data_IF_338206526696
#
_entry.id   IF_338206526696
#
_cell.length_a   1.000
_cell.length_b   1.000
_cell.length_c   1.000
_cell.angle_alpha   90.00
_cell.angle_beta   90.00
_cell.angle_gamma   90.00
#
_symmetry.space_group_name_H-M   'P 1'
#
loop_
_entity.id
_entity.type
_entity.pdbx_description
1 polymer ?
#
# COMPACT_ATOMS: atom_id res chain seq x y z
N UNK A 1 28.63 31.80 -13.71
CA UNK A 1 27.46 31.41 -14.15
C UNK A 1 27.46 30.16 -13.95
N UNK A 2 28.46 29.23 -14.82
CA UNK A 2 28.34 27.62 -14.84
C UNK A 2 28.14 26.91 -13.86
N UNK A 3 28.53 27.38 -12.57
CA UNK A 3 28.64 26.66 -11.30
C UNK A 3 27.55 26.42 -10.83
N UNK A 4 26.39 27.43 -11.12
CA UNK A 4 24.99 27.35 -10.89
C UNK A 4 24.17 26.61 -12.04
N UNK A 5 24.27 26.56 -12.88
CA UNK A 5 24.18 25.68 -14.03
C UNK A 5 24.52 24.02 -14.11
N UNK A 6 25.32 23.68 -13.02
CA UNK A 6 25.73 22.06 -12.76
C UNK A 6 25.08 21.96 -11.65
N UNK A 7 25.19 22.81 -10.79
CA UNK A 7 24.05 22.63 -9.56
C UNK A 7 22.97 22.47 -9.31
N UNK A 8 22.29 23.36 -10.76
CA UNK A 8 20.91 23.22 -10.91
C UNK A 8 20.42 22.00 -11.98
N UNK A 9 21.82 21.52 -12.69
CA UNK A 9 21.38 20.02 -12.94
C UNK A 9 21.27 19.14 -12.41
N UNK A 10 22.51 18.73 -11.43
CA UNK A 10 22.67 18.17 -10.22
C UNK A 10 21.22 17.76 -9.23
N UNK A 11 20.61 18.86 -8.71
CA UNK A 11 19.53 19.25 -8.56
C UNK A 11 18.29 18.75 -9.23
N UNK A 12 17.96 18.48 -10.19
CA UNK A 12 17.28 18.17 -11.07
C UNK A 12 17.56 16.80 -11.41
N UNK A 13 19.15 16.31 -11.78
CA UNK A 13 18.95 14.79 -11.70
C UNK A 13 18.43 14.01 -10.67
N UNK A 14 18.91 14.68 -9.00
CA UNK A 14 18.24 14.14 -7.91
C UNK A 14 16.50 14.01 -7.62
N UNK A 15 16.02 14.99 -8.60
CA UNK A 15 15.21 15.07 -8.34
C UNK A 15 13.87 14.16 -9.71
N UNK A 16 14.56 14.35 -10.52
CA UNK A 16 14.03 13.11 -11.69
C UNK A 16 14.48 12.04 -11.41
N UNK A 17 15.08 11.14 -10.61
CA UNK A 17 15.77 10.01 -9.94
C UNK A 17 14.88 9.27 -9.25
N UNK A 18 13.40 10.10 -8.81
CA UNK A 18 12.39 9.80 -7.88
C UNK A 18 11.10 9.67 -8.55
N UNK A 19 10.52 9.72 -9.90
CA UNK A 19 9.53 9.01 -10.69
C UNK A 19 9.99 7.56 -10.59
N UNK A 20 9.61 6.76 -9.81
CA UNK A 20 9.29 5.51 -9.56
C UNK A 20 8.04 5.58 -9.48
N UNK A 21 7.19 4.16 -10.64
CA UNK A 21 6.08 3.78 -11.10
C UNK A 21 5.88 3.16 -9.95
N UNK A 22 4.10 3.97 -8.72
CA UNK A 22 4.17 3.53 -7.80
C UNK A 22 3.22 1.95 -8.20
N UNK A 23 3.61 1.14 -7.99
CA UNK A 23 2.88 -0.32 -8.40
C UNK A 23 1.74 -1.10 -7.60
N UNK A 24 0.44 -1.73 -8.01
CA UNK A 24 -0.43 -2.38 -7.36
C UNK A 24 0.03 -3.21 -5.94
N UNK A 25 1.50 -3.55 -6.37
CA UNK A 25 2.10 -4.49 -5.23
C UNK A 25 2.59 -3.36 -4.19
N UNK A 26 3.06 -2.33 -4.42
CA UNK A 26 3.68 -1.10 -3.23
C UNK A 26 2.28 -0.80 -2.63
N UNK A 27 1.26 -0.45 -3.42
CA UNK A 27 -0.34 -0.33 -2.59
C UNK A 27 -0.34 -1.25 -1.75
N UNK A 28 -0.74 -2.46 -2.27
CA UNK A 28 -1.60 -3.16 -1.77
C UNK A 28 0.11 -3.31 0.00
N UNK A 29 1.18 -3.31 0.03
CA UNK A 29 1.62 -3.35 1.11
C UNK A 29 1.65 -2.28 1.68
N UNK A 30 1.44 -1.28 1.34
CA UNK A 30 0.62 0.27 2.05
C UNK A 30 -0.45 -0.27 2.82
N UNK A 31 -1.62 -0.42 1.94
CA UNK A 31 -3.01 -0.70 2.83
C UNK A 31 -2.71 -1.87 3.50
N UNK A 32 -2.25 -2.76 3.48
CA UNK A 32 -1.60 -4.07 4.54
C UNK A 32 -1.14 -3.90 5.57
N UNK A 33 -0.44 -2.70 5.72
CA UNK A 33 0.45 -2.22 6.68
C UNK A 33 -0.59 -0.99 7.48
N UNK A 34 -1.74 -0.92 7.09
CA UNK A 34 -2.71 -0.10 7.84
C UNK A 34 -3.72 -0.95 8.08
N UNK A 35 -3.65 -2.36 7.51
CA UNK A 35 -4.85 -2.89 7.67
C UNK A 35 -4.21 -3.66 9.75
N UNK A 36 -2.80 -3.86 9.42
CA UNK A 36 -1.91 -4.58 10.27
C UNK A 36 -2.15 -3.58 11.56
N UNK A 37 -1.75 -2.27 11.38
CA UNK A 37 -1.63 -1.61 12.68
C UNK A 37 -3.31 -1.21 13.47
N UNK A 38 -4.35 -1.46 12.63
CA UNK A 38 -5.70 -1.26 13.20
C UNK A 38 -6.04 -2.61 13.99
N UNK A 39 -4.90 -3.79 13.29
CA UNK A 39 -5.50 -5.26 14.22
C UNK A 39 -4.65 -5.18 15.47
N UNK A 40 -3.16 -4.12 15.55
CA UNK A 40 -2.42 -3.94 16.47
C UNK A 40 -3.12 -3.29 17.75
N UNK A 41 -3.46 -1.96 17.06
CA UNK A 41 -4.73 -0.85 17.85
C UNK A 41 -5.93 -1.68 18.27
N UNK A 42 -6.03 -3.01 18.30
CA UNK A 42 -7.48 -3.48 18.65
C UNK A 42 -8.92 -3.39 18.06
N UNK A 43 -8.66 -3.03 16.61
CA UNK A 43 -9.90 -2.51 16.01
C UNK A 43 -10.61 -3.61 15.81
N UNK A 44 -11.91 -3.84 15.96
CA UNK A 44 -12.82 -4.73 15.81
C UNK A 44 -13.12 -4.93 13.93
N UNK A 45 -13.32 -6.42 13.59
CA UNK A 45 -13.33 -6.72 11.96
C UNK A 45 -14.10 -5.80 11.11
N UNK A 46 -15.11 -5.21 11.61
CA UNK A 46 -16.18 -4.33 11.29
C UNK A 46 -15.62 -3.33 11.10
N UNK A 47 -15.00 -2.53 12.35
CA UNK A 47 -14.13 -0.98 12.42
C UNK A 47 -13.15 -0.98 11.06
N UNK A 48 -12.25 -2.44 10.82
CA UNK A 48 -11.48 -2.63 9.87
C UNK A 48 -12.17 -2.32 8.14
N UNK A 49 -13.07 -3.44 8.39
CA UNK A 49 -14.02 -3.10 6.65
C UNK A 49 -14.52 -2.64 6.62
N UNK A 50 -15.12 -1.73 7.22
CA UNK A 50 -15.75 -0.20 7.11
C UNK A 50 -14.38 0.61 6.34
N UNK A 51 -13.23 0.72 6.84
CA UNK A 51 -12.52 1.71 5.99
C UNK A 51 -11.96 0.87 4.88
N UNK A 52 -11.66 -0.22 4.28
CA UNK A 52 -11.60 -1.19 3.54
C UNK A 52 -12.45 -0.88 2.38
N UNK A 53 -14.04 -0.88 2.92
CA UNK A 53 -15.36 -0.60 2.12
C UNK A 53 -15.31 1.54 1.77
N UNK A 54 -14.46 1.78 2.59
CA UNK A 54 -14.65 3.43 2.30
C UNK A 54 -13.30 3.64 0.89
N UNK A 55 -11.94 3.01 0.76
CA UNK A 55 -11.25 2.36 0.00
C UNK A 55 -11.55 2.25 -1.16
N UNK A 56 -12.54 1.41 -1.09
CA UNK A 56 -13.26 0.74 -2.48
C UNK A 56 -14.40 1.92 -3.01
N UNK A 57 -15.45 2.21 -2.33
CA UNK A 57 -16.38 3.47 -2.78
C UNK A 57 -15.41 4.45 -3.15
N UNK A 58 -14.33 5.00 -2.94
CA UNK A 58 -13.48 6.19 -3.32
C UNK A 58 -12.65 6.25 -4.49
N UNK A 59 -13.07 5.20 -5.43
CA UNK A 59 -12.37 5.44 -6.75
C UNK A 59 -11.40 4.37 -6.58
N UNK A 60 -10.91 3.62 -5.31
CA UNK A 60 -9.59 3.01 -5.76
C UNK A 60 -9.74 1.53 -6.28
N UNK A 61 -9.52 0.93 -7.35
CA UNK A 61 -9.53 -0.25 -7.91
C UNK A 61 -8.98 -1.17 -6.90
N UNK A 62 -8.04 -0.82 -6.37
CA UNK A 62 -7.28 -1.69 -5.17
C UNK A 62 -8.24 -2.06 -4.04
N UNK A 63 -8.96 -0.81 -3.66
CA UNK A 63 -9.41 -1.47 -2.40
C UNK A 63 -10.78 -2.39 -2.60
N UNK A 64 -11.09 -2.13 -4.07
CA UNK A 64 -12.09 -3.65 -3.98
C UNK A 64 -11.96 -4.53 -4.16
N UNK A 65 -10.22 -4.67 -4.26
CA UNK A 65 -9.61 -6.05 -5.13
C UNK A 65 -9.24 -6.85 -3.08
N UNK A 66 -8.77 -5.85 -2.34
CA UNK A 66 -8.77 -5.98 -1.14
C UNK A 66 -10.22 -6.16 -0.31
N UNK A 67 -11.46 -5.48 -0.86
CA UNK A 67 -12.39 -6.15 0.31
C UNK A 67 -12.96 -7.57 -0.03
N UNK A 68 -12.85 -8.00 -1.38
CA UNK A 68 -13.60 -9.11 -2.04
C UNK A 68 -12.25 -10.39 -1.18
N UNK A 69 -11.12 -10.12 -1.23
CA UNK A 69 -9.97 -11.06 -0.04
C UNK A 69 -10.16 -10.61 1.46
N UNK A 70 -11.31 -9.88 1.95
CA UNK A 70 -10.81 -9.12 3.49
C UNK A 70 -10.79 -9.91 4.43
N UNK A 71 -11.56 -11.29 4.35
CA UNK A 71 -11.84 -12.42 5.11
C UNK A 71 -10.45 -13.52 5.18
N UNK A 72 -10.05 -13.60 3.91
CA UNK A 72 -8.94 -13.92 3.80
C UNK A 72 -7.40 -13.12 4.15
N UNK A 73 -7.42 -11.73 4.46
CA UNK A 73 -6.08 -10.88 4.89
C UNK A 73 -6.33 -11.09 6.12
N UNK A 74 -7.44 -10.32 6.68
CA UNK A 74 -7.62 -10.70 8.24
C UNK A 74 -6.94 -11.79 9.02
N UNK A 75 -7.24 -12.99 8.48
CA UNK A 75 -7.38 -14.26 9.02
C UNK A 75 -5.51 -14.38 9.26
N UNK A 76 -4.88 -14.06 7.78
CA UNK A 76 -3.86 -13.80 7.50
C UNK A 76 -2.70 -13.07 8.76
N UNK A 77 -3.06 -11.90 8.79
CA UNK A 77 -2.21 -10.43 9.45
C UNK A 77 -2.44 -11.14 10.69
N UNK A 78 -3.89 -11.64 11.55
CA UNK A 78 -3.78 -12.73 12.94
C UNK A 78 -2.95 -13.36 13.16
N UNK A 79 -2.73 -14.07 11.75
CA UNK A 79 -1.73 -15.35 11.82
C UNK A 79 -0.30 -14.91 11.91
N UNK A 80 -0.14 -13.69 12.19
CA UNK A 80 1.31 -13.17 11.85
C UNK A 80 1.78 -13.50 10.30
N UNK A 81 1.43 -13.71 9.20
CA UNK A 81 1.87 -12.97 7.57
C UNK A 81 1.89 -11.73 7.53
N UNK A 82 3.26 -11.62 7.10
CA UNK A 82 3.48 -9.96 6.75
C UNK A 82 2.68 -9.40 5.26
N UNK A 83 2.33 -8.10 5.16
CA UNK A 83 2.12 -7.58 4.37
C UNK A 83 2.84 -8.06 3.10
N UNK A 84 3.80 -8.50 2.77
CA UNK A 84 4.50 -8.70 1.48
C UNK A 84 3.91 -10.38 1.00
N UNK A 85 3.53 -11.76 1.86
CA UNK A 85 2.92 -12.48 2.07
C UNK A 85 1.81 -12.80 1.75
N UNK A 86 0.92 -11.81 1.89
CA UNK A 86 -0.38 -11.89 1.77
C UNK A 86 -0.77 -10.92 0.74
N UNK A 87 0.28 -10.08 -0.37
CA UNK A 87 0.17 -9.69 -0.99
C UNK A 87 0.69 -10.50 -2.37
N UNK A 88 1.18 -10.82 -2.36
CA UNK A 88 1.76 -12.18 -3.24
C UNK A 88 0.49 -13.22 -3.35
N UNK A 89 -0.04 -13.67 -2.08
CA UNK A 89 -0.88 -14.80 -1.80
C UNK A 89 -2.27 -14.17 -2.61
N UNK A 90 -2.91 -12.66 -2.88
CA UNK A 90 -3.57 -12.59 -3.39
C UNK A 90 -3.62 -11.83 -5.04
N UNK A 91 -2.00 -12.08 -4.97
CA UNK A 91 -1.62 -11.79 -6.63
C UNK A 91 -1.58 -10.18 -7.21
N UNK A 92 -1.04 -9.95 -6.00
CA UNK A 92 -0.98 -8.03 -6.28
C UNK A 92 1.00 -7.81 -6.45
N UNK A 93 1.74 -8.63 -5.35
CA UNK A 93 2.94 -8.90 -5.99
C UNK A 93 3.30 -10.54 -6.45
N UNK A 94 4.21 -10.45 -7.50
CA UNK A 94 4.80 -11.46 -7.55
C UNK A 94 6.39 -11.76 -6.93
#
# INVERSE_FOLDING_TARGET
>A
MTKYLVAFLLFVALFAFALTDVTDCDLCKYYLKEIKANIDAKATEQQIKSRVELWCRGGVPLGCKLLNAFGYIIQALKSQKTPDQVCKAIKLCQ
#
